data_IF_153442900992
#
_entry.id   IF_153442900992
#
_cell.length_a   1.000
_cell.length_b   1.000
_cell.length_c   1.000
_cell.angle_alpha   90.00
_cell.angle_beta   90.00
_cell.angle_gamma   90.00
#
_symmetry.space_group_name_H-M   'P 1'
#
loop_
_entity.id
_entity.type
_entity.pdbx_description
1 polymer ?
#
# COMPACT_ATOMS: atom_id res chain seq x y z
N UNK A 1 -0.22 -15.18 3.97
CA UNK A 1 0.79 -15.92 4.29
C UNK A 1 1.75 -15.59 4.52
N UNK A 2 2.58 -16.48 5.77
CA UNK A 2 3.83 -15.50 6.08
C UNK A 2 5.00 -17.26 6.18
N UNK A 3 6.06 -16.33 6.08
CA UNK A 3 6.93 -18.19 5.73
C UNK A 3 8.80 -16.98 6.22
N UNK A 4 8.67 -18.09 7.20
CA UNK A 4 10.16 -18.24 8.27
C UNK A 4 11.21 -18.73 7.90
N UNK A 5 12.39 -18.28 7.51
CA UNK A 5 13.55 -18.88 7.45
C UNK A 5 14.78 -18.24 8.02
N UNK A 6 16.18 -18.91 7.62
CA UNK A 6 17.50 -18.66 8.27
C UNK A 6 17.18 -18.44 9.99
N UNK A 7 16.87 -19.41 10.02
CA UNK A 7 16.49 -19.66 11.68
C UNK A 7 15.40 -18.58 12.56
N UNK A 8 14.43 -18.46 11.60
CA UNK A 8 13.93 -17.49 12.17
C UNK A 8 13.61 -15.74 12.40
N UNK A 9 15.10 -15.54 11.56
CA UNK A 9 15.50 -14.35 11.54
C UNK A 9 14.74 -13.58 10.56
N UNK A 10 14.33 -14.69 9.74
CA UNK A 10 13.38 -13.77 8.44
C UNK A 10 12.45 -13.75 8.12
N UNK A 11 11.07 -13.14 8.09
CA UNK A 11 10.11 -13.54 8.34
C UNK A 11 8.93 -12.58 6.90
N UNK A 12 8.45 -13.38 5.87
CA UNK A 12 8.00 -13.03 4.64
C UNK A 12 6.96 -13.29 4.77
N UNK A 13 5.45 -12.15 4.30
CA UNK A 13 4.48 -11.93 4.67
C UNK A 13 3.71 -11.74 2.56
N UNK A 14 3.30 -12.66 2.25
CA UNK A 14 2.85 -13.11 0.74
C UNK A 14 1.22 -13.02 1.07
N UNK A 15 0.98 -11.95 0.18
CA UNK A 15 -0.63 -11.73 -0.66
C UNK A 15 -0.93 -11.97 -2.10
N UNK A 16 -1.80 -12.45 -2.82
CA UNK A 16 -2.26 -11.85 -3.58
C UNK A 16 -3.46 -11.14 -3.84
N UNK A 17 -3.59 -9.88 -4.65
CA UNK A 17 -4.51 -8.83 -4.88
C UNK A 17 -4.61 -8.47 -6.66
N UNK A 18 -6.09 -8.70 -6.75
CA UNK A 18 -5.92 -8.63 -8.35
C UNK A 18 -4.99 -9.04 -9.32
N UNK A 19 -4.55 -10.71 -8.89
CA UNK A 19 -3.88 -11.86 -9.91
C UNK A 19 -2.67 -11.21 -9.40
N UNK A 20 -2.00 -9.98 -8.85
CA UNK A 20 -0.43 -10.08 -8.60
C UNK A 20 -0.24 -10.68 -7.35
N UNK A 21 0.99 -10.75 -7.18
CA UNK A 21 1.75 -11.55 -5.78
C UNK A 21 2.33 -10.47 -5.06
N UNK A 22 2.41 -10.03 -3.68
CA UNK A 22 3.04 -9.36 -3.08
C UNK A 22 3.54 -9.65 -2.45
N UNK A 23 5.01 -9.62 -1.95
CA UNK A 23 6.10 -10.05 -0.70
C UNK A 23 6.29 -8.66 -0.17
N UNK A 24 5.99 -8.91 1.58
CA UNK A 24 6.52 -8.06 2.93
C UNK A 24 7.66 -9.14 3.36
N UNK A 25 9.15 -8.12 3.56
CA UNK A 25 9.92 -9.00 4.27
C UNK A 25 10.59 -7.87 5.13
N UNK A 26 10.27 -8.70 6.51
CA UNK A 26 11.51 -8.28 7.86
C UNK A 26 12.06 -8.94 8.51
N UNK A 27 13.06 -8.61 8.60
CA UNK A 27 14.62 -9.17 9.19
C UNK A 27 14.51 -8.92 10.91
N UNK A 28 14.88 -9.77 11.57
CA UNK A 28 15.29 -9.54 12.80
C UNK A 28 16.83 -9.49 12.83
N UNK A 29 17.34 -8.47 13.76
CA UNK A 29 18.89 -8.68 14.19
C UNK A 29 19.18 -9.08 15.18
N UNK A 30 20.54 -9.33 15.40
CA UNK A 30 20.81 -10.34 16.52
C UNK A 30 20.63 -9.44 17.83
N UNK A 31 20.84 -8.10 17.89
CA UNK A 31 20.13 -7.57 19.10
C UNK A 31 18.78 -6.73 18.99
N UNK A 32 18.01 -7.22 18.44
CA UNK A 32 16.24 -7.14 18.77
C UNK A 32 15.99 -8.06 19.41
N UNK A 33 15.12 -7.71 20.55
CA UNK A 33 14.15 -8.89 21.05
C UNK A 33 13.84 -9.40 20.57
N UNK A 34 13.76 -10.40 19.63
CA UNK A 34 13.55 -11.43 18.87
C UNK A 34 11.98 -11.57 19.51
N UNK A 35 11.00 -11.06 19.16
CA UNK A 35 9.87 -10.75 18.94
C UNK A 35 9.17 -10.96 17.88
N UNK A 36 8.50 -12.66 17.64
CA UNK A 36 8.06 -12.65 16.42
C UNK A 36 6.82 -12.39 15.74
N UNK A 37 5.62 -12.02 16.99
CA UNK A 37 4.97 -10.88 16.38
C UNK A 37 5.39 -9.56 16.09
N UNK A 38 6.34 -8.83 16.29
CA UNK A 38 6.56 -7.68 15.51
C UNK A 38 7.35 -8.07 14.58
N UNK A 39 8.13 -8.85 14.25
CA UNK A 39 8.35 -9.49 13.18
C UNK A 39 7.29 -9.81 11.95
N UNK A 40 6.45 -10.09 12.47
CA UNK A 40 5.47 -10.65 11.46
C UNK A 40 4.23 -9.47 11.26
N UNK A 41 3.60 -9.16 12.04
CA UNK A 41 3.74 -7.69 11.70
C UNK A 41 4.16 -6.69 10.30
N UNK A 42 5.33 -6.49 10.74
CA UNK A 42 6.42 -5.77 9.93
C UNK A 42 6.69 -5.90 8.80
N UNK A 43 6.48 -7.55 8.72
CA UNK A 43 6.00 -8.30 7.32
C UNK A 43 4.51 -8.15 6.70
N UNK A 44 3.68 -7.67 7.36
CA UNK A 44 2.65 -7.81 6.98
C UNK A 44 2.21 -6.45 6.53
N UNK A 45 2.63 -5.61 7.48
CA UNK A 45 2.58 -3.75 6.60
C UNK A 45 3.36 -3.55 6.02
N UNK A 46 4.69 -4.38 5.36
CA UNK A 46 5.46 -4.26 4.39
C UNK A 46 4.51 -4.50 3.27
N UNK A 47 3.83 -5.51 3.34
CA UNK A 47 3.14 -5.99 1.90
C UNK A 47 1.88 -5.48 1.81
N UNK A 48 1.61 -4.98 2.68
CA UNK A 48 0.36 -3.94 2.53
C UNK A 48 0.28 -2.84 2.08
N UNK A 49 2.07 -1.99 2.18
CA UNK A 49 2.04 -1.08 1.73
C UNK A 49 2.30 -1.27 0.12
N UNK A 50 2.89 -2.19 -0.14
CA UNK A 50 3.07 -2.40 -1.90
C UNK A 50 2.05 -2.83 -2.35
N UNK A 51 0.80 -3.18 -1.97
CA UNK A 51 -0.48 -3.50 -2.14
C UNK A 51 -1.25 -1.53 -2.74
N UNK A 52 -0.97 -1.11 -1.47
CA UNK A 52 -1.92 -0.12 -1.28
C UNK A 52 -0.80 1.19 -2.71
N UNK A 53 0.55 1.22 -2.41
CA UNK A 53 1.41 2.14 -3.51
C UNK A 53 1.01 1.58 -4.88
N UNK A 54 0.44 0.36 -5.27
CA UNK A 54 -0.05 -0.04 -6.83
C UNK A 54 -1.43 0.14 -6.65
N UNK A 55 -2.08 0.48 -5.61
CA UNK A 55 -3.77 0.96 -5.81
C UNK A 55 -3.55 2.76 -5.73
N UNK A 56 -2.30 2.94 -5.22
CA UNK A 56 -2.67 4.74 -5.91
C UNK A 56 -1.99 4.45 -7.27
N UNK A 57 -1.22 4.05 -7.96
CA UNK A 57 -1.00 3.68 -8.83
C UNK A 57 -1.91 3.98 -10.14
N UNK A 58 -2.61 3.22 -9.96
CA UNK A 58 -3.56 2.78 -10.78
C UNK A 58 -5.08 3.53 -10.52
N UNK A 59 -5.11 4.41 -9.64
CA UNK A 59 -5.69 5.48 -9.41
C UNK A 59 -5.33 6.93 -10.48
N UNK A 60 -4.02 7.09 -10.04
CA UNK A 60 -3.48 8.30 -10.93
C UNK A 60 -3.40 8.10 -12.24
N UNK A 61 -2.77 6.60 -12.87
CA UNK A 61 -3.52 6.48 -14.08
C UNK A 61 -4.79 6.66 -14.52
N UNK A 62 -5.63 6.28 -13.99
CA UNK A 62 -7.10 6.62 -14.41
C UNK A 62 -6.99 8.21 -14.63
N UNK A 63 -7.03 8.81 -13.06
CA UNK A 63 -7.54 10.04 -13.34
C UNK A 63 -6.77 11.01 -14.71
N UNK A 64 -4.99 10.46 -15.09
CA UNK A 64 -4.46 10.58 -16.28
C UNK A 64 -5.33 10.30 -17.37
N UNK A 65 -5.86 9.54 -17.60
CA UNK A 65 -6.67 9.07 -19.34
C UNK A 65 -7.48 9.68 -18.68
N UNK A 66 -8.45 10.02 -18.13
CA UNK A 66 -9.91 10.72 -18.09
C UNK A 66 -9.74 12.24 -18.03
N UNK A 67 -8.16 13.03 -17.78
CA UNK A 67 -7.89 14.15 -17.83
C UNK A 67 -7.35 14.37 -19.60
N UNK A 68 -7.02 13.25 -20.11
CA UNK A 68 -6.64 13.01 -22.06
C UNK A 68 -7.49 13.27 -22.61
N UNK A 69 -8.93 12.06 -21.85
CA UNK A 69 -10.27 12.11 -22.76
C UNK A 69 -10.86 13.47 -22.96
N UNK A 70 -10.68 14.59 -21.50
CA UNK A 70 -11.37 15.26 -21.53
C UNK A 70 -11.04 16.34 -22.43
N UNK A 71 -9.90 16.42 -22.47
CA UNK A 71 -9.08 17.60 -23.43
C UNK A 71 -9.41 17.21 -25.16
N UNK A 72 -9.57 16.29 -25.33
CA UNK A 72 -10.16 16.09 -26.62
C UNK A 72 -11.85 16.05 -26.60
N UNK A 73 -11.98 16.21 -25.84
CA UNK A 73 -13.42 16.52 -25.83
C UNK A 73 -14.41 17.67 -26.23
N UNK A 74 -15.35 17.94 -27.08
CA UNK A 74 -16.36 19.52 -26.46
C UNK A 74 -16.66 19.56 -25.13
N UNK A 75 -16.84 20.96 -24.48
CA UNK A 75 -16.96 21.11 -22.95
C UNK A 75 -18.71 20.12 -22.65
N UNK A 76 -19.67 20.39 -23.45
CA UNK A 76 -20.55 19.96 -23.37
C UNK A 76 -20.77 17.86 -22.86
N UNK A 77 -19.64 17.26 -23.21
CA UNK A 77 -19.24 16.45 -23.57
C UNK A 77 -18.55 15.93 -21.99
N UNK A 78 -18.52 16.47 -21.59
CA UNK A 78 -16.32 16.68 -20.65
C UNK A 78 -17.36 16.46 -19.36
N UNK A 79 -19.04 16.64 -18.59
CA UNK A 79 -19.74 16.88 -17.33
C UNK A 79 -19.26 15.33 -16.45
N UNK A 80 -19.52 14.25 -17.47
CA UNK A 80 -19.47 13.00 -17.39
C UNK A 80 -18.04 12.62 -16.55
N UNK A 81 -17.08 12.98 -16.91
CA UNK A 81 -15.78 12.54 -16.97
C UNK A 81 -15.60 13.35 -16.17
N UNK A 82 -15.81 14.71 -16.04
CA UNK A 82 -15.77 15.51 -14.92
C UNK A 82 -15.78 14.73 -13.34
N UNK A 83 -16.96 14.40 -13.16
CA UNK A 83 -17.43 13.10 -11.87
C UNK A 83 -16.71 12.45 -11.61
N UNK A 84 -16.49 11.59 -12.78
CA UNK A 84 -15.43 10.54 -12.59
C UNK A 84 -13.94 10.91 -12.15
N UNK A 85 -13.75 12.25 -12.64
CA UNK A 85 -12.24 12.91 -12.24
C UNK A 85 -12.45 13.08 -10.74
N UNK A 86 -13.26 13.72 -10.13
CA UNK A 86 -13.28 14.32 -9.16
C UNK A 86 -13.60 12.67 -8.34
N UNK A 87 -14.17 12.34 -8.49
CA UNK A 87 -14.43 10.38 -7.72
C UNK A 87 -13.10 9.84 -7.75
N UNK A 88 -11.97 9.98 -8.73
CA UNK A 88 -10.81 9.63 -8.64
C UNK A 88 -9.58 10.18 -8.22
N UNK A 89 -9.69 12.00 -7.73
CA UNK A 89 -9.47 12.69 -6.71
C UNK A 89 -9.64 12.42 -5.19
N UNK A 90 -10.93 12.51 -5.05
CA UNK A 90 -11.20 11.49 -3.82
C UNK A 90 -10.38 10.37 -3.43
N UNK A 91 -10.66 9.69 -4.11
CA UNK A 91 -10.34 8.01 -4.00
C UNK A 91 -9.12 8.19 -3.80
N UNK A 92 -7.60 8.82 -4.72
CA UNK A 92 -6.27 9.26 -4.43
C UNK A 92 -5.88 9.74 -3.10
N UNK A 93 -6.90 10.82 -2.29
CA UNK A 93 -6.82 11.32 -1.38
C UNK A 93 -6.85 10.32 0.06
N UNK A 94 -7.80 9.49 0.21
CA UNK A 94 -8.19 8.07 0.82
C UNK A 94 -6.92 7.54 0.90
N UNK A 95 -6.61 7.13 -0.66
CA UNK A 95 -5.31 6.27 -0.76
C UNK A 95 -4.45 6.58 0.04
N UNK A 96 -3.93 8.12 -0.26
CA UNK A 96 -2.54 8.09 0.19
C UNK A 96 -2.76 8.16 1.93
N UNK A 97 -4.07 8.79 2.66
CA UNK A 97 -4.37 8.57 4.11
C UNK A 97 -3.39 7.36 4.62
N UNK A 98 -4.79 6.34 3.65
CA UNK A 98 -4.02 4.57 3.72
C UNK A 98 -2.60 4.45 3.73
N UNK A 99 -1.76 4.73 2.65
CA UNK A 99 -0.38 4.40 2.86
C UNK A 99 0.47 5.21 3.85
N UNK A 100 -0.62 6.46 4.80
CA UNK A 100 0.20 7.14 5.71
C UNK A 100 0.35 6.51 6.88
N UNK A 101 -0.99 5.73 7.01
CA UNK A 101 -1.38 5.15 8.55
C UNK A 101 -0.21 3.65 8.37
N UNK A 102 -0.33 3.03 7.21
CA UNK A 102 0.74 2.16 6.80
C UNK A 102 2.18 2.63 7.32
N UNK A 103 2.23 3.10 6.83
CA UNK A 103 3.92 4.25 7.69
C UNK A 103 4.30 4.78 8.86
N UNK A 104 2.94 4.64 9.21
CA UNK A 104 3.16 5.14 10.20
C UNK A 104 3.55 3.72 11.49
N UNK A 105 2.54 2.82 10.89
CA UNK A 105 2.70 1.65 11.86
C UNK A 105 4.12 1.12 11.88
N UNK A 106 4.84 1.05 10.79
CA UNK A 106 5.92 0.15 10.35
C UNK A 106 6.78 1.23 11.38
N UNK A 107 7.18 2.88 11.36
CA UNK A 107 7.67 3.19 11.99
C UNK A 107 7.86 2.92 13.46
N UNK A 108 6.42 2.81 14.13
CA UNK A 108 6.43 2.34 15.41
C UNK A 108 6.17 0.78 15.92
N UNK A 109 6.57 0.05 14.69
CA UNK A 109 6.96 -1.74 15.12
C UNK A 109 8.08 -1.54 14.48
N UNK A 110 9.37 -0.42 13.99
CA UNK A 110 10.64 0.03 13.64
C UNK A 110 11.07 0.14 15.22
N UNK A 111 10.40 1.01 16.13
CA UNK A 111 10.82 1.67 17.32
C UNK A 111 10.56 0.84 17.93
N UNK A 112 9.75 -0.63 18.95
CA UNK A 112 9.78 -1.27 19.33
C UNK A 112 8.26 -1.44 19.43
N UNK A 113 7.33 -0.29 19.13
CA UNK A 113 6.14 -0.16 19.61
C UNK A 113 4.81 -1.21 18.57
N UNK A 114 4.54 -1.85 19.54
CA UNK A 114 3.01 -2.69 18.68
C UNK A 114 1.97 -1.62 18.57
N UNK A 115 1.77 -1.18 17.47
CA UNK A 115 0.56 -0.28 17.18
C UNK A 115 -0.93 -1.35 17.22
N UNK A 116 -2.01 -0.40 18.02
CA UNK A 116 -3.26 -1.06 18.37
C UNK A 116 -4.18 -0.40 17.12
#
# INVERSE_FOLDING_TARGET
MFTKYNNDKVVECTKTSKGQTFVGRAECSSTDLNNPIIGEKLAHYRCEQQIQKQNLFEIRRAKELLKMIMEKLPPKETKLYMSWYQEACNREKAQLHRIKVIKDRIKSLSNGVIPY
#
